data_IF_618624615877
#
_entry.id   IF_618624615877
#
_cell.length_a   1.000
_cell.length_b   1.000
_cell.length_c   1.000
_cell.angle_alpha   90.00
_cell.angle_beta   90.00
_cell.angle_gamma   90.00
#
_symmetry.space_group_name_H-M   'P 1'
#
loop_
_entity.id
_entity.type
_entity.pdbx_description
1 polymer ?
#
# COMPACT_ATOMS: atom_id res chain seq x y z
N UNK A 1 -8.23 -8.37 17.03
CA UNK A 1 -7.78 -8.16 15.08
C UNK A 1 -6.33 -7.02 15.20
N UNK A 2 -5.60 -7.47 14.22
CA UNK A 2 -4.18 -7.02 14.27
C UNK A 2 -3.49 -6.14 12.82
N UNK A 3 -5.13 -6.23 11.83
CA UNK A 3 -4.87 -5.77 10.60
C UNK A 3 -6.19 -5.86 9.86
N UNK A 4 -6.52 -4.68 9.11
CA UNK A 4 -8.00 -5.62 8.15
C UNK A 4 -7.25 -5.11 7.06
N UNK A 5 -7.83 -6.30 5.94
CA UNK A 5 -7.50 -5.86 4.57
C UNK A 5 -8.70 -5.99 4.11
N UNK A 6 -9.35 -4.95 2.86
CA UNK A 6 -10.39 -5.01 2.51
C UNK A 6 -10.30 -4.36 0.55
N UNK A 7 -10.83 -4.61 -0.07
CA UNK A 7 -11.06 -4.40 -1.26
C UNK A 7 -11.72 -3.16 -1.34
N UNK A 8 -11.66 -1.91 -2.08
CA UNK A 8 -12.40 -0.95 -2.38
C UNK A 8 -13.56 -0.97 -3.07
N UNK A 9 -13.59 -1.90 -4.27
CA UNK A 9 -14.62 -2.46 -5.50
C UNK A 9 -14.21 -3.61 -5.79
N UNK A 10 -15.40 -4.48 -5.22
CA UNK A 10 -15.57 -6.10 -6.04
C UNK A 10 -15.45 -5.88 -7.29
N UNK A 11 -14.48 -6.89 -7.72
CA UNK A 11 -14.22 -7.31 -9.30
C UNK A 11 -15.07 -8.01 -10.05
N UNK A 12 -15.97 -8.65 -8.72
CA UNK A 12 -16.52 -9.89 -9.30
C UNK A 12 -18.36 -9.41 -8.86
N UNK A 13 -18.49 -8.03 -8.06
CA UNK A 13 -19.54 -7.95 -8.07
C UNK A 13 -20.08 -6.03 -8.34
N UNK A 14 -19.29 -5.52 -8.43
CA UNK A 14 -18.60 -3.95 -8.43
C UNK A 14 -19.29 -3.49 -6.92
N UNK A 15 -19.37 -4.05 -5.96
CA UNK A 15 -19.73 -3.20 -4.73
C UNK A 15 -18.85 -2.25 -4.64
N UNK A 16 -19.28 -1.10 -3.95
CA UNK A 16 -18.00 -0.57 -3.59
C UNK A 16 -18.16 -0.26 -1.64
N UNK A 17 -17.63 -0.67 -1.55
CA UNK A 17 -16.97 -0.80 -0.22
C UNK A 17 -17.11 0.71 0.92
N UNK A 18 -17.77 0.67 1.95
CA UNK A 18 -17.50 1.98 2.77
C UNK A 18 -16.27 2.15 3.52
N UNK A 19 -15.47 2.46 2.71
CA UNK A 19 -13.27 1.74 3.14
C UNK A 19 -13.35 2.99 4.18
N UNK A 20 -13.86 4.75 4.11
CA UNK A 20 -13.35 5.30 5.14
C UNK A 20 -14.06 4.84 6.71
N UNK A 21 -15.30 4.66 6.10
CA UNK A 21 -15.80 3.89 7.68
C UNK A 21 -15.43 2.44 8.25
N UNK A 22 -14.86 1.83 7.21
CA UNK A 22 -13.90 1.14 7.74
C UNK A 22 -12.83 1.04 8.57
N UNK A 23 -12.16 2.06 7.76
CA UNK A 23 -10.70 2.25 8.41
C UNK A 23 -10.98 3.28 9.44
N UNK A 24 -12.00 4.31 9.59
CA UNK A 24 -12.00 4.88 11.04
C UNK A 24 -12.59 3.83 12.15
N UNK A 25 -12.82 2.74 12.15
CA UNK A 25 -13.55 2.06 12.93
C UNK A 25 -12.09 1.09 13.30
N UNK A 26 -11.18 1.17 12.27
CA UNK A 26 -9.77 -0.05 12.61
C UNK A 26 -9.01 1.07 13.34
N UNK A 27 -8.96 1.90 13.07
CA UNK A 27 -8.07 3.32 13.67
C UNK A 27 -8.45 3.60 14.77
N UNK A 28 -9.92 3.47 15.51
CA UNK A 28 -9.75 3.90 16.89
C UNK A 28 -10.04 2.38 17.76
N UNK A 29 -9.22 0.95 17.08
CA UNK A 29 -9.15 0.37 18.34
C UNK A 29 -7.02 0.24 17.43
N UNK A 30 -6.34 1.11 17.34
CA UNK A 30 -5.13 1.22 16.31
C UNK A 30 -4.80 -0.11 15.14
N UNK A 31 -5.72 -0.29 14.62
CA UNK A 31 -5.35 -1.44 13.52
C UNK A 31 -5.20 -0.99 12.39
N UNK A 32 -4.20 -0.95 11.37
CA UNK A 32 -3.81 -0.87 9.90
C UNK A 32 -4.69 -1.23 8.92
N UNK A 33 -4.72 -0.28 8.35
CA UNK A 33 -5.36 -0.83 6.92
C UNK A 33 -5.53 -0.78 6.04
N UNK A 34 -5.25 -2.08 5.23
CA UNK A 34 -4.85 -2.35 3.49
C UNK A 34 -6.12 -2.24 3.02
N UNK A 35 -5.80 -1.44 1.81
CA UNK A 35 -7.32 -1.02 1.13
C UNK A 35 -6.38 -1.31 -0.56
N UNK A 36 -7.09 -2.32 -1.04
CA UNK A 36 -7.00 -3.19 -2.47
C UNK A 36 -7.91 -2.47 -3.17
N UNK A 37 -6.88 -1.36 -4.51
CA UNK A 37 -7.55 -0.13 -5.10
C UNK A 37 -7.93 -0.80 -6.72
N UNK A 38 -7.44 -2.17 -6.93
CA UNK A 38 -7.25 -2.60 -8.13
C UNK A 38 -8.35 -2.35 -9.43
N UNK A 39 -9.77 -1.87 -8.38
CA UNK A 39 -10.97 -1.89 -9.31
C UNK A 39 -11.11 -0.80 -9.14
N UNK A 40 -10.94 0.16 -8.06
CA UNK A 40 -11.48 1.50 -7.80
C UNK A 40 -10.60 2.59 -8.93
N UNK A 41 -9.29 2.50 -8.64
CA UNK A 41 -8.26 3.34 -8.99
C UNK A 41 -8.54 3.55 -10.77
N UNK A 42 -8.91 2.25 -11.33
CA UNK A 42 -9.32 2.83 -12.90
C UNK A 42 -10.95 3.54 -13.02
N UNK A 43 -11.33 3.90 -12.16
CA UNK A 43 -12.67 4.11 -12.35
C UNK A 43 -13.37 5.49 -11.57
N UNK A 44 -12.43 5.70 -10.33
CA UNK A 44 -13.05 6.58 -9.43
C UNK A 44 -11.21 7.33 -9.12
N UNK A 45 -12.10 8.65 -8.71
CA UNK A 45 -10.92 9.70 -7.70
C UNK A 45 -10.37 8.79 -7.12
N UNK A 46 -9.54 8.59 -6.62
CA UNK A 46 -9.01 7.72 -4.97
C UNK A 46 -7.86 9.19 -4.49
N UNK A 47 -8.44 9.89 -3.33
CA UNK A 47 -8.07 10.29 -2.31
C UNK A 47 -7.29 9.45 -1.18
N UNK A 48 -5.69 9.13 -0.87
CA UNK A 48 -5.46 8.07 0.14
C UNK A 48 -5.22 9.19 1.31
N UNK A 49 -5.26 9.98 0.91
CA UNK A 49 -5.03 11.24 2.15
C UNK A 49 -6.62 11.51 3.18
N UNK A 50 -7.46 12.00 1.85
CA UNK A 50 -8.67 11.85 2.81
C UNK A 50 -9.46 11.07 3.56
N UNK A 51 -8.85 9.36 2.66
CA UNK A 51 -9.66 8.37 3.39
C UNK A 51 -8.78 7.70 4.80
N UNK A 52 -7.64 8.65 5.00
CA UNK A 52 -6.56 8.02 6.06
C UNK A 52 -6.29 6.92 5.70
N UNK A 53 -6.06 6.29 4.46
CA UNK A 53 -5.55 4.70 4.38
C UNK A 53 -4.02 4.34 4.66
N UNK A 54 -3.72 3.68 5.53
CA UNK A 54 -2.57 3.42 5.95
C UNK A 54 -1.48 2.21 4.98
N UNK A 55 -2.30 1.36 4.04
CA UNK A 55 -1.68 0.93 2.84
C UNK A 55 -3.23 0.96 1.19
N UNK A 56 -2.54 1.17 0.56
CA UNK A 56 -3.18 1.75 -1.16
C UNK A 56 -2.93 0.68 -1.74
N UNK A 57 -3.34 -0.46 -1.91
CA UNK A 57 -2.81 -0.87 -4.00
C UNK A 57 -3.29 -0.95 -4.95
N UNK A 58 -2.68 -1.05 -6.63
CA UNK A 58 -3.54 -1.15 -7.30
C UNK A 58 -2.24 -1.75 -8.41
N UNK A 59 -2.70 -2.29 -9.61
CA UNK A 59 -2.53 -2.66 -10.59
C UNK A 59 -2.35 -1.92 -11.30
N UNK A 60 -0.77 -1.16 -12.93
CA UNK A 60 -1.03 -0.35 -13.42
C UNK A 60 -1.71 -0.89 -14.72
N UNK A 61 -1.83 -2.16 -15.14
CA UNK A 61 -2.19 -3.11 -16.49
C UNK A 61 -4.15 -2.68 -16.77
N UNK A 62 -4.75 -2.57 -15.69
CA UNK A 62 -5.82 -2.17 -15.17
C UNK A 62 -6.44 -0.82 -15.75
N UNK A 63 -5.73 0.51 -15.17
CA UNK A 63 -5.70 1.91 -15.93
C UNK A 63 -5.02 2.30 -16.95
N UNK A 64 -4.97 1.26 -17.97
CA UNK A 64 -4.48 1.61 -19.07
C UNK A 64 -2.75 1.68 -18.91
N UNK A 65 -2.15 1.15 -18.35
CA UNK A 65 -0.70 0.84 -18.03
C UNK A 65 -0.28 -0.36 -18.44
N UNK A 66 0.91 -0.65 -18.50
CA UNK A 66 1.62 -1.97 -18.95
C UNK A 66 1.53 -3.05 -18.01
N UNK A 67 1.82 -4.42 -18.13
CA UNK A 67 1.75 -5.57 -17.61
C UNK A 67 3.13 -5.51 -17.10
N UNK A 68 3.47 -5.98 -15.79
CA UNK A 68 4.54 -6.39 -14.88
C UNK A 68 4.52 -5.07 -13.80
N UNK A 69 4.13 -3.92 -13.70
CA UNK A 69 4.06 -3.21 -12.51
C UNK A 69 2.43 -2.81 -12.04
N UNK A 70 2.48 -2.67 -10.85
CA UNK A 70 2.32 -2.34 -9.71
C UNK A 70 2.54 -1.39 -8.42
N UNK A 71 1.68 -0.74 -8.18
CA UNK A 71 1.54 0.30 -6.54
C UNK A 71 1.50 -0.27 -5.70
N UNK A 72 2.15 0.43 -4.49
CA UNK A 72 1.92 0.36 -3.16
C UNK A 72 2.24 1.23 -2.72
N UNK A 73 0.96 2.47 -2.03
CA UNK A 73 0.98 3.53 -1.34
C UNK A 73 1.10 2.66 -0.26
N UNK A 74 1.84 3.65 0.89
CA UNK A 74 1.33 3.43 2.40
C UNK A 74 1.96 5.02 3.02
N UNK A 75 1.55 4.78 4.09
CA UNK A 75 2.12 6.17 5.23
C UNK A 75 3.15 5.92 5.60
N UNK A 76 4.30 7.32 5.45
CA UNK A 76 5.33 7.27 5.06
C UNK A 76 6.03 6.65 6.81
N UNK A 77 5.51 6.86 8.07
CA UNK A 77 5.66 6.11 9.09
C UNK A 77 6.16 4.94 9.13
N UNK A 78 5.17 4.23 8.44
CA UNK A 78 4.62 2.96 8.37
C UNK A 78 5.53 2.24 7.66
N UNK A 79 5.55 3.21 6.49
CA UNK A 79 7.02 2.77 5.62
C UNK A 79 8.57 2.55 6.19
N UNK A 80 8.63 3.64 6.86
CA UNK A 80 10.03 3.34 7.14
C UNK A 80 10.19 2.68 8.59
N UNK A 81 8.91 1.96 8.98
CA UNK A 81 9.68 1.36 10.44
C UNK A 81 9.61 -0.16 9.79
N UNK A 82 8.82 -0.32 8.45
CA UNK A 82 9.18 -1.48 8.04
C UNK A 82 10.60 -1.97 7.53
N UNK A 83 10.85 -3.33 7.80
CA UNK A 83 12.09 -3.72 7.27
C UNK A 83 11.59 -3.85 5.54
N UNK A 84 13.21 -3.87 4.83
CA UNK A 84 12.51 -4.14 3.35
C UNK A 84 12.20 -5.75 3.19
N UNK A 85 11.49 -5.53 1.93
CA UNK A 85 10.93 -6.94 1.35
C UNK A 85 12.24 -7.67 -0.03
N UNK A 86 13.05 -6.56 -0.43
CA UNK A 86 14.04 -7.52 -1.60
C UNK A 86 15.05 -6.95 -1.50
N UNK A 87 16.08 -7.80 -1.55
CA UNK A 87 17.44 -7.27 -1.17
C UNK A 87 18.18 -7.50 -2.62
N UNK A 88 18.89 -6.28 -2.45
CA UNK A 88 19.96 -6.20 -4.13
C UNK A 88 20.48 -4.94 -4.12
N UNK A 89 20.96 -4.22 -5.37
CA UNK A 89 21.41 -3.19 -5.61
C UNK A 89 20.02 -1.80 -5.64
N UNK A 90 20.49 -0.74 -5.28
CA UNK A 90 19.78 0.32 -5.25
C UNK A 90 19.08 0.51 -3.99
N UNK A 91 18.56 -0.44 -3.60
CA UNK A 91 17.80 -0.64 -1.88
C UNK A 91 18.82 -0.42 -1.05
N UNK A 92 19.97 -1.08 -0.87
CA UNK A 92 20.91 -0.96 0.17
C UNK A 92 21.32 0.20 -0.27
N UNK A 93 22.28 1.45 1.00
CA UNK A 93 22.75 2.44 0.81
C UNK A 93 24.37 1.86 1.16
N UNK A 94 24.83 0.72 2.30
CA UNK A 94 26.14 0.32 2.54
C UNK A 94 25.84 -1.06 2.90
N UNK A 95 27.12 -2.09 2.37
CA UNK A 95 27.21 -3.21 3.11
C UNK A 95 28.31 -3.58 3.19
N UNK A 96 28.73 -4.30 4.08
CA UNK A 96 29.86 -5.27 4.63
C UNK A 96 29.56 -6.07 4.88
N UNK A 97 30.60 -7.22 5.13
CA UNK A 97 30.23 -8.84 5.31
C UNK A 97 29.27 -8.57 6.92
N UNK A 98 29.50 -8.17 8.01
CA UNK A 98 28.60 -7.79 9.03
C UNK A 98 27.61 -7.12 9.49
N UNK A 99 27.52 -6.20 8.46
CA UNK A 99 26.16 -4.98 8.31
C UNK A 99 25.82 -4.91 7.02
N UNK A 100 24.34 -4.77 6.66
CA UNK A 100 23.71 -3.75 6.01
C UNK A 100 22.90 -2.72 6.66
N UNK A 101 22.82 -1.53 5.52
CA UNK A 101 22.47 -0.50 5.62
C UNK A 101 21.55 -0.58 4.38
N UNK A 102 19.72 0.16 4.75
CA UNK A 102 18.67 0.48 3.57
C UNK A 102 19.24 1.75 3.38
N UNK A 103 18.67 1.99 2.12
CA UNK A 103 18.51 3.17 2.16
C UNK A 103 17.02 4.06 2.05
N UNK A 104 16.83 5.37 1.67
CA UNK A 104 15.42 5.86 1.92
C UNK A 104 14.63 5.73 1.22
N UNK A 105 13.09 6.23 1.95
CA UNK A 105 12.13 5.81 0.70
C UNK A 105 12.46 6.76 -0.15
N UNK A 106 11.44 5.99 -1.81
CA UNK A 106 11.68 4.86 -1.91
C UNK A 106 11.94 3.91 -1.87
N UNK A 107 13.63 3.91 -2.20
CA UNK A 107 14.44 3.37 -2.70
C UNK A 107 14.32 2.10 -1.74
N UNK A 108 14.08 2.00 -0.30
CA UNK A 108 14.39 0.58 0.34
C UNK A 108 13.24 -0.56 0.15
N UNK A 109 12.45 -0.15 -0.48
CA UNK A 109 11.64 -1.38 -1.63
C UNK A 109 12.24 -1.47 -2.73
#
# INVERSE_FOLDING_TARGET
>A
TKMVAVVHVSNALGTINPVEEMIEAAHAKNIPVLVDGAQAVPHAVVDVQAMDADFYTFSAHKMCGPTGFGILYGKKELLEEMPPYRGGGDMIDKVTFEKTTWNDLPHKF
#
